data_IF_863586250569
#
_entry.id   IF_863586250569
#
_cell.length_a   1.000
_cell.length_b   1.000
_cell.length_c   1.000
_cell.angle_alpha   90.00
_cell.angle_beta   90.00
_cell.angle_gamma   90.00
#
_symmetry.space_group_name_H-M   'P 1'
#
loop_
_entity.id
_entity.type
_entity.pdbx_description
1 polymer ?
#
# COMPACT_ATOMS: atom_id res chain seq x y z
N UNK A 1 -2.63 10.73 -21.21
CA UNK A 1 -3.84 9.79 -20.79
C UNK A 1 -4.44 11.56 -19.37
N UNK A 2 -5.62 11.69 -19.33
CA UNK A 2 -6.34 12.58 -18.52
C UNK A 2 -6.90 10.83 -17.41
N UNK A 3 -6.15 10.63 -16.50
CA UNK A 3 -6.38 9.55 -15.19
C UNK A 3 -7.68 10.24 -13.99
N UNK A 4 -8.24 11.12 -14.46
CA UNK A 4 -9.30 11.65 -13.85
C UNK A 4 -9.05 11.89 -12.45
N UNK A 5 -8.25 11.80 -11.37
CA UNK A 5 -7.81 11.85 -10.64
C UNK A 5 -7.84 13.10 -9.80
N UNK A 6 -7.93 14.22 -10.89
CA UNK A 6 -7.68 15.75 -10.30
C UNK A 6 -9.27 15.81 -9.29
N UNK A 7 -8.82 16.52 -8.30
CA UNK A 7 -10.14 16.87 -7.16
C UNK A 7 -10.58 15.96 -6.01
N UNK A 8 -9.90 14.69 -6.61
CA UNK A 8 -10.23 13.72 -5.40
C UNK A 8 -9.69 13.27 -4.32
N UNK A 9 -10.16 12.71 -3.23
CA UNK A 9 -9.33 12.65 -2.02
C UNK A 9 -9.20 11.31 -1.98
N UNK A 10 -7.50 10.98 -1.17
CA UNK A 10 -7.04 9.64 -1.44
C UNK A 10 -6.86 9.91 -0.21
N UNK A 11 -7.21 8.54 0.50
CA UNK A 11 -6.26 8.12 2.24
C UNK A 11 -5.30 6.95 1.26
N UNK A 12 -3.98 7.47 2.09
CA UNK A 12 -2.94 6.19 1.71
C UNK A 12 -2.20 5.76 3.18
N UNK A 13 -2.49 4.44 3.33
CA UNK A 13 -2.09 4.22 4.67
C UNK A 13 -0.58 3.81 4.45
N UNK A 14 0.44 3.89 5.78
CA UNK A 14 1.57 3.82 5.64
C UNK A 14 2.60 4.62 4.26
N UNK A 15 1.75 5.53 3.96
CA UNK A 15 1.83 6.91 2.80
C UNK A 15 3.49 7.69 2.95
N UNK A 16 3.77 7.38 4.44
CA UNK A 16 4.95 8.51 4.78
C UNK A 16 6.42 7.44 3.94
N UNK A 17 6.34 6.69 3.84
CA UNK A 17 7.37 5.41 3.57
C UNK A 17 7.24 4.47 2.14
N UNK A 18 8.73 4.70 1.73
CA UNK A 18 8.99 3.63 0.43
C UNK A 18 7.79 3.92 -0.87
N UNK A 19 6.85 2.94 -1.04
CA UNK A 19 6.05 2.48 -1.78
C UNK A 19 4.72 3.41 -1.72
N UNK A 20 4.18 3.83 -0.47
CA UNK A 20 3.05 4.65 0.10
C UNK A 20 3.54 5.85 -0.02
N UNK A 21 4.83 6.38 0.58
CA UNK A 21 5.56 7.76 -0.55
C UNK A 21 5.74 8.08 -1.77
N UNK A 22 6.14 6.78 -2.75
CA UNK A 22 5.54 7.32 -4.05
C UNK A 22 4.18 7.33 -4.73
N UNK A 23 3.58 6.48 -3.94
CA UNK A 23 2.05 6.49 -4.34
C UNK A 23 1.48 7.84 -3.75
N UNK A 24 1.96 8.17 -2.77
CA UNK A 24 1.19 9.74 -2.29
C UNK A 24 1.49 10.89 -3.34
N UNK A 25 2.81 10.86 -3.51
CA UNK A 25 3.84 11.67 -4.55
C UNK A 25 3.04 11.78 -6.12
N UNK A 26 2.71 10.41 -6.22
CA UNK A 26 1.97 10.26 -7.60
C UNK A 26 0.28 10.79 -7.88
N UNK A 27 -0.03 10.88 -6.78
CA UNK A 27 -1.49 11.25 -6.50
C UNK A 27 -1.98 12.80 -6.53
N UNK A 28 -0.81 13.54 -5.65
CA UNK A 28 -0.71 14.93 -6.01
C UNK A 28 -0.07 15.33 -6.90
N UNK A 29 0.66 15.01 -7.25
CA UNK A 29 0.90 15.24 -9.10
C UNK A 29 -0.07 15.41 -10.12
N UNK A 30 -1.00 14.79 -9.48
CA UNK A 30 -2.27 14.57 -10.50
C UNK A 30 -3.60 15.49 -9.73
N UNK A 31 -3.25 15.84 -9.14
CA UNK A 31 -4.13 16.89 -8.44
C UNK A 31 -5.05 16.08 -7.72
N UNK A 32 -4.75 14.81 -6.82
CA UNK A 32 -5.36 14.84 -5.59
C UNK A 32 -5.29 15.30 -4.51
N UNK A 33 -5.91 15.54 -3.59
CA UNK A 33 -5.72 15.59 -2.43
C UNK A 33 -5.40 14.22 -1.73
N UNK A 34 -4.13 14.43 -1.05
CA UNK A 34 -3.98 13.23 -0.16
C UNK A 34 -4.05 13.36 1.19
N UNK A 35 -4.65 12.15 2.16
CA UNK A 35 -4.31 11.95 3.45
C UNK A 35 -3.18 10.86 3.75
N UNK A 36 -2.15 11.41 4.48
CA UNK A 36 -1.11 10.23 4.55
C UNK A 36 -1.26 9.70 5.91
N UNK A 37 -2.51 8.39 6.01
CA UNK A 37 -2.69 7.83 7.35
C UNK A 37 -1.36 6.89 7.61
N UNK A 38 -0.41 7.86 8.89
CA UNK A 38 0.44 7.39 9.14
C UNK A 38 1.08 7.03 10.57
N UNK A 39 1.47 5.57 10.77
CA UNK A 39 1.98 5.74 12.64
C UNK A 39 3.07 6.55 12.86
N UNK A 40 3.69 6.71 11.94
CA UNK A 40 5.05 7.91 11.92
C UNK A 40 4.96 9.62 11.64
N UNK A 41 4.18 9.98 12.54
CA UNK A 41 3.62 11.52 11.50
C UNK A 41 4.43 12.45 11.71
N UNK A 42 6.08 12.24 11.70
CA UNK A 42 7.09 12.75 11.39
C UNK A 42 7.68 12.83 9.88
N UNK A 43 7.60 11.34 9.94
CA UNK A 43 7.90 10.92 8.53
C UNK A 43 6.77 11.12 7.52
N UNK A 44 5.92 10.86 7.52
CA UNK A 44 4.35 11.48 7.10
C UNK A 44 4.60 12.69 6.57
N UNK A 45 4.91 13.85 7.76
CA UNK A 45 5.15 15.22 7.57
C UNK A 45 6.24 15.57 6.38
N UNK A 46 7.30 15.33 6.61
CA UNK A 46 8.45 14.89 5.84
C UNK A 46 7.75 14.80 4.03
N UNK A 47 6.67 14.08 3.69
CA UNK A 47 6.00 13.55 2.79
C UNK A 47 5.40 14.86 2.36
N UNK A 48 4.63 15.16 3.27
CA UNK A 48 3.54 16.41 2.83
C UNK A 48 3.98 17.59 2.35
N UNK A 49 5.42 18.17 3.17
CA UNK A 49 6.56 19.03 2.66
C UNK A 49 6.69 18.87 1.28
N UNK A 50 7.36 17.49 1.25
CA UNK A 50 7.70 17.68 -0.36
C UNK A 50 6.40 17.35 -1.46
N UNK A 51 4.87 17.08 -0.65
CA UNK A 51 3.88 17.05 -1.64
C UNK A 51 3.86 18.72 -2.34
N UNK A 52 3.55 19.60 -0.74
CA UNK A 52 3.64 21.16 -0.79
C UNK A 52 4.38 22.02 -2.09
N UNK A 53 5.83 21.40 -1.59
CA UNK A 53 6.67 22.15 -3.18
C UNK A 53 6.87 21.60 -3.92
N UNK A 54 5.97 20.41 -4.41
CA UNK A 54 5.58 20.55 -5.65
C UNK A 54 3.95 21.08 -6.15
N UNK A 55 3.75 21.89 -5.48
CA UNK A 55 2.26 22.36 -5.91
C UNK A 55 0.85 21.89 -4.88
N UNK A 56 1.37 20.82 -4.85
CA UNK A 56 0.28 19.71 -4.68
C UNK A 56 -0.35 19.84 -2.76
N UNK A 57 -1.67 19.23 -2.55
CA UNK A 57 -2.17 19.01 -1.40
C UNK A 57 -1.59 17.89 -0.61
N UNK A 58 -1.07 17.82 0.30
CA UNK A 58 -1.69 16.89 1.09
C UNK A 58 -1.18 17.12 2.82
N UNK A 59 -2.12 16.16 3.40
CA UNK A 59 -2.39 16.30 4.72
C UNK A 59 -1.88 14.89 5.75
N UNK A 60 -1.34 15.02 7.33
CA UNK A 60 -0.91 13.64 7.80
C UNK A 60 -1.72 13.53 8.54
N UNK A 61 -2.26 11.98 9.15
CA UNK A 61 -3.08 11.80 10.17
C UNK A 61 -2.51 10.52 10.56
N UNK A 62 -2.04 11.24 12.46
CA UNK A 62 -1.26 9.91 12.75
C UNK A 62 -2.34 8.58 13.16
N UNK A 63 -2.33 7.61 12.98
CA UNK A 63 -3.39 6.62 12.47
C UNK A 63 -2.58 5.02 12.53
N UNK A 64 -2.75 4.39 14.03
CA UNK A 64 -2.08 2.84 13.83
C UNK A 64 -3.54 2.04 13.38
N UNK A 65 -3.27 1.22 11.93
CA UNK A 65 -4.41 0.30 11.21
C UNK A 65 -4.67 -0.42 11.94
N UNK A 66 -3.98 -0.72 12.86
CA UNK A 66 -4.56 -2.41 13.49
C UNK A 66 -5.25 -1.87 14.30
N UNK A 67 -5.50 -0.33 15.29
CA UNK A 67 -6.67 -0.14 15.87
C UNK A 67 -8.20 0.94 15.22
N UNK A 68 -8.86 -0.24 15.30
CA UNK A 68 -10.18 0.34 14.09
C UNK A 68 -10.62 1.59 15.17
N UNK A 69 -10.28 2.28 16.22
CA UNK A 69 -10.94 3.13 16.73
C UNK A 69 -10.65 3.79 16.17
N UNK A 70 -9.29 4.10 15.72
CA UNK A 70 -8.06 5.21 15.49
C UNK A 70 -8.03 5.31 13.71
N UNK A 71 -8.83 3.79 13.31
CA UNK A 71 -9.36 4.05 11.67
C UNK A 71 -10.18 4.81 12.00
N UNK A 72 -11.39 4.51 12.25
CA UNK A 72 -12.57 5.56 12.21
C UNK A 72 -12.50 7.10 12.32
N UNK A 73 -11.71 7.41 13.74
CA UNK A 73 -11.38 8.59 13.98
C UNK A 73 -10.26 9.50 12.63
N UNK A 74 -9.78 8.56 11.91
CA UNK A 74 -9.18 9.30 11.03
C UNK A 74 -10.24 9.45 9.64
N UNK A 75 -11.10 8.72 9.25
CA UNK A 75 -11.95 8.40 8.64
C UNK A 75 -13.12 9.69 8.62
N UNK A 76 -13.63 9.75 10.02
CA UNK A 76 -14.17 10.89 10.48
C UNK A 76 -13.92 12.39 10.00
N UNK A 77 -12.49 12.43 10.35
CA UNK A 77 -11.77 13.60 10.36
C UNK A 77 -11.82 14.07 8.56
N UNK A 78 -11.50 12.72 7.79
CA UNK A 78 -11.36 13.68 5.98
C UNK A 78 -12.65 13.84 5.76
N UNK A 79 -13.77 13.01 6.55
CA UNK A 79 -15.77 13.50 5.66
C UNK A 79 -15.37 14.47 6.41
N UNK A 80 -15.21 15.24 8.18
CA UNK A 80 -15.48 16.42 8.45
C UNK A 80 -14.49 17.64 7.29
N UNK A 81 -13.21 17.46 7.34
CA UNK A 81 -12.55 18.35 6.62
C UNK A 81 -12.72 18.26 5.01
N UNK A 82 -12.82 17.30 4.25
CA UNK A 82 -13.07 17.24 2.97
C UNK A 82 -14.04 16.87 2.17
N UNK A 83 -15.05 16.46 3.15
CA UNK A 83 -16.44 15.92 2.66
C UNK A 83 -17.01 14.98 2.13
N UNK A 84 -15.65 14.12 1.38
CA UNK A 84 -15.65 13.00 0.75
C UNK A 84 -14.64 12.38 0.67
N UNK A 85 -14.69 10.67 0.56
CA UNK A 85 -13.41 9.86 0.42
C UNK A 85 -13.91 9.04 -1.09
N UNK A 86 -12.71 9.21 -2.10
CA UNK A 86 -13.01 8.73 -3.12
C UNK A 86 -12.30 7.38 -3.22
N UNK A 87 -11.30 7.59 -2.80
CA UNK A 87 -9.63 6.34 -2.86
C UNK A 87 -9.68 5.95 -1.67
N UNK A 88 -9.04 4.63 -1.42
CA UNK A 88 -8.28 4.37 0.01
C UNK A 88 -7.49 3.23 -0.93
N UNK A 89 -6.30 3.64 -0.26
CA UNK A 89 -5.03 2.71 -0.83
C UNK A 89 -4.65 1.88 0.42
N UNK A 90 -4.53 0.92 0.70
CA UNK A 90 -3.88 0.30 1.91
C UNK A 90 -2.98 -0.22 1.73
N UNK A 91 -1.40 0.40 2.20
CA UNK A 91 -0.29 -0.13 1.93
C UNK A 91 0.71 -0.68 3.45
N UNK A 92 -0.40 -0.21 4.68
CA UNK A 92 0.83 -0.76 5.44
C UNK A 92 1.13 -2.57 5.48
N UNK A 93 1.91 -2.47 5.35
CA UNK A 93 2.87 -3.63 6.26
C UNK A 93 4.27 -3.93 6.47
N UNK A 94 4.19 -5.59 7.03
CA UNK A 94 5.64 -5.55 7.68
C UNK A 94 6.22 -6.96 7.67
N UNK A 95 7.52 -7.54 7.22
CA UNK A 95 7.56 -8.65 7.60
C UNK A 95 9.09 -8.43 8.10
N UNK A 96 9.61 -10.02 9.38
CA UNK A 96 10.77 -10.01 9.35
C UNK A 96 10.65 -11.90 8.63
N UNK A 97 11.97 -11.68 7.84
CA UNK A 97 11.94 -12.86 6.89
C UNK A 97 13.03 -13.89 7.55
N UNK A 98 12.06 -15.13 8.39
CA UNK A 98 12.91 -16.05 9.44
C UNK A 98 11.82 -17.11 8.46
N UNK A 99 13.03 -18.48 9.03
CA UNK A 99 11.96 -19.84 9.13
C UNK A 99 10.86 -19.89 9.74
N UNK A 100 10.19 -20.95 9.17
CA UNK A 100 8.50 -21.23 9.91
C UNK A 100 9.12 -21.39 11.48
N UNK A 101 9.52 -22.21 11.40
CA UNK A 101 9.97 -22.76 12.68
C UNK A 101 10.76 -21.97 13.83
N UNK A 102 11.63 -21.00 13.26
CA UNK A 102 12.22 -20.12 13.78
C UNK A 102 11.59 -18.86 14.27
N UNK A 103 10.69 -18.56 13.53
CA UNK A 103 9.98 -17.28 13.86
C UNK A 103 8.82 -17.08 15.15
N UNK A 104 9.43 -16.21 15.78
CA UNK A 104 8.52 -16.27 17.55
C UNK A 104 6.77 -15.72 17.30
N UNK A 105 5.86 -15.92 18.15
CA UNK A 105 4.47 -15.98 17.75
C UNK A 105 4.42 -14.62 17.79
N UNK A 106 5.06 -13.83 18.70
CA UNK A 106 5.18 -12.26 18.69
C UNK A 106 4.65 -11.64 17.05
N UNK A 107 5.75 -12.40 16.34
CA UNK A 107 6.26 -11.80 14.87
C UNK A 107 5.17 -12.48 14.19
N UNK A 108 4.54 -13.40 14.23
CA UNK A 108 3.27 -14.16 13.81
C UNK A 108 1.92 -12.53 13.41
N UNK A 109 1.86 -12.20 15.09
CA UNK A 109 1.06 -11.88 15.45
C UNK A 109 1.10 -10.39 15.08
N UNK A 110 1.71 -10.01 15.32
CA UNK A 110 2.61 -8.69 14.35
C UNK A 110 2.20 -8.65 12.84
N UNK A 111 2.57 -9.62 12.34
CA UNK A 111 2.03 -9.53 11.01
C UNK A 111 0.96 -9.84 10.53
N UNK A 112 -0.33 -10.79 11.26
CA UNK A 112 -1.29 -10.45 10.70
C UNK A 112 -2.13 -9.37 11.27
N UNK A 113 -1.52 -8.74 12.62
CA UNK A 113 -2.33 -7.72 12.71
C UNK A 113 -2.00 -6.10 11.72
N UNK A 114 -0.99 -6.07 11.45
CA UNK A 114 -0.93 -5.00 10.29
C UNK A 114 -1.08 -5.68 8.64
N UNK A 115 -0.57 -6.79 8.44
CA UNK A 115 -0.74 -7.05 6.80
C UNK A 115 -2.13 -7.66 6.49
N UNK A 116 -3.15 -7.59 8.13
CA UNK A 116 -4.21 -7.99 7.11
C UNK A 116 -5.46 -7.44 8.21
N UNK A 117 -5.47 -7.49 9.56
CA UNK A 117 -6.83 -6.54 10.38
C UNK A 117 -6.08 -4.99 9.89
N UNK A 118 -5.03 -4.35 9.56
CA UNK A 118 -4.91 -3.06 9.08
C UNK A 118 -6.02 -2.83 7.74
N UNK A 119 -5.54 -3.98 6.94
CA UNK A 119 -6.60 -3.64 6.18
C UNK A 119 -7.82 -3.94 5.89
N UNK A 120 -8.26 -4.98 6.93
CA UNK A 120 -9.96 -5.11 7.38
C UNK A 120 -10.55 -3.88 7.70
N UNK A 121 -9.65 -3.17 8.62
CA UNK A 121 -10.19 -2.11 9.50
C UNK A 121 -10.45 -0.75 8.41
N UNK A 122 -9.21 -0.81 7.57
CA UNK A 122 -9.48 0.30 6.69
C UNK A 122 -10.81 0.16 5.55
N UNK A 123 -11.04 -0.85 4.90
CA UNK A 123 -12.11 -0.93 4.28
C UNK A 123 -13.25 -0.95 4.55
N UNK A 124 -13.04 -1.48 6.03
CA UNK A 124 -14.51 -1.46 6.86
C UNK A 124 -14.99 -0.12 6.89
N UNK A 125 -13.95 0.48 7.38
CA UNK A 125 -14.38 1.95 8.03
C UNK A 125 -14.92 3.28 6.69
N UNK A 126 -14.17 2.99 5.52
CA UNK A 126 -14.66 3.67 3.60
C UNK A 126 -15.86 2.72 3.60
N UNK A 127 -15.96 1.90 3.61
CA UNK A 127 -17.07 1.08 2.31
C UNK A 127 -18.27 1.72 2.35
N UNK A 128 -18.85 1.84 3.54
CA UNK A 128 -20.20 2.70 3.66
C UNK A 128 -20.60 3.77 2.99
N UNK A 129 -19.81 4.78 3.15
CA UNK A 129 -19.66 6.07 2.75
C UNK A 129 -19.07 5.77 1.63
N UNK A 130 -18.96 4.79 0.86
CA UNK A 130 -18.67 4.87 -0.86
C UNK A 130 -19.85 3.80 -1.16
N UNK A 131 -20.46 3.64 -0.72
CA UNK A 131 -21.96 2.91 -1.33
C UNK A 131 -23.11 4.03 -1.26
N UNK A 132 -23.08 4.94 -0.23
CA UNK A 132 -24.07 5.96 0.11
C UNK A 132 -23.49 7.11 -1.25
N UNK A 133 -22.19 7.10 -1.55
CA UNK A 133 -21.64 8.05 -2.82
C UNK A 133 -22.18 7.56 -3.94
N UNK A 134 -21.75 6.35 -4.37
CA UNK A 134 -21.90 5.24 -5.26
C UNK A 134 -20.55 5.51 -6.43
N UNK A 135 -19.63 5.47 -5.84
CA UNK A 135 -17.97 5.80 -6.28
C UNK A 135 -17.16 5.52 -5.17
N UNK A 136 -15.94 4.94 -5.61
CA UNK A 136 -15.53 4.40 -4.79
C UNK A 136 -14.30 3.45 -5.26
N UNK A 137 -12.98 3.39 -5.13
CA UNK A 137 -11.61 3.10 -5.32
C UNK A 137 -10.83 2.84 -4.12
N UNK A 138 -10.57 0.92 -4.18
CA UNK A 138 -10.02 0.88 -3.18
C UNK A 138 -9.04 -0.34 -3.89
N UNK A 139 -7.22 0.35 -3.57
CA UNK A 139 -6.16 -0.39 -3.91
C UNK A 139 -5.45 -0.59 -2.80
N UNK A 140 -5.32 -2.51 -2.66
CA UNK A 140 -4.56 -2.94 -1.86
C UNK A 140 -3.10 -3.33 -2.07
N UNK A 141 -2.22 -2.93 -1.60
CA UNK A 141 -0.56 -3.80 -1.98
C UNK A 141 -0.55 -5.13 -0.95
N UNK A 142 -1.07 -5.80 -1.93
CA UNK A 142 -0.23 -7.20 -1.32
C UNK A 142 0.80 -7.69 -2.11
N UNK A 143 1.34 -8.59 -2.34
CA UNK A 143 2.73 -9.21 -2.54
C UNK A 143 2.29 -10.35 -3.58
N UNK A 144 3.82 -10.54 -3.96
CA UNK A 144 4.13 -11.88 -5.05
C UNK A 144 3.98 -13.25 -4.56
N UNK A 145 4.40 -12.68 -2.75
CA UNK A 145 4.48 -13.86 -2.18
C UNK A 145 3.12 -13.84 -1.48
N UNK A 146 2.15 -13.26 -1.81
CA UNK A 146 0.88 -13.77 -0.89
C UNK A 146 0.28 -14.69 -3.00
N UNK A 147 0.88 -14.67 -3.61
CA UNK A 147 0.25 -15.34 -4.93
C UNK A 147 0.84 -16.80 -4.82
N UNK A 148 2.32 -16.64 -4.68
CA UNK A 148 2.80 -18.05 -4.75
C UNK A 148 3.75 -18.66 -3.80
N UNK A 149 3.57 -18.00 -2.17
CA UNK A 149 4.36 -18.02 -1.41
C UNK A 149 5.97 -18.13 -1.53
N UNK A 150 6.84 -17.13 -0.77
CA UNK A 150 7.58 -16.53 -0.50
C UNK A 150 8.86 -17.73 0.50
N UNK A 151 10.08 -17.81 0.35
CA UNK A 151 10.96 -18.55 1.46
C UNK A 151 10.95 -17.39 2.57
N UNK A 152 11.07 -18.35 3.61
CA UNK A 152 11.18 -17.37 5.15
C UNK A 152 10.00 -15.90 5.37
N UNK A 153 8.64 -16.03 4.40
CA UNK A 153 7.66 -15.21 4.57
C UNK A 153 6.30 -16.33 5.15
N UNK A 154 6.28 -17.20 5.42
CA UNK A 154 4.83 -17.77 5.48
C UNK A 154 3.70 -17.42 5.80
N UNK A 155 3.44 -16.87 7.22
CA UNK A 155 3.00 -16.27 7.73
C UNK A 155 2.45 -14.45 6.99
N UNK A 156 3.29 -14.10 6.49
CA UNK A 156 3.25 -12.73 6.02
C UNK A 156 2.69 -13.48 4.16
N UNK A 157 3.53 -14.08 3.48
CA UNK A 157 2.37 -14.50 2.55
C UNK A 157 0.81 -15.27 2.51
N UNK A 158 0.79 -16.01 3.24
CA UNK A 158 -0.55 -16.16 3.95
C UNK A 158 -1.70 -15.10 4.02
N UNK A 159 -1.13 -14.01 4.78
CA UNK A 159 -1.72 -12.81 4.90
C UNK A 159 -2.32 -12.20 4.02
N UNK A 160 -1.04 -11.82 3.00
CA UNK A 160 -0.97 -11.45 1.49
C UNK A 160 -2.16 -11.94 0.71
N UNK A 161 -1.94 -12.98 0.94
CA UNK A 161 -2.59 -14.44 0.03
C UNK A 161 -4.09 -13.54 0.29
N UNK A 162 -4.64 -13.81 1.71
CA UNK A 162 -5.68 -13.66 2.81
C UNK A 162 -6.19 -12.29 2.20
N UNK A 163 -5.61 -11.15 2.11
CA UNK A 163 -6.61 -9.82 1.38
C UNK A 163 -6.27 -10.13 0.30
N UNK A 164 -5.62 -10.65 -0.98
CA UNK A 164 -6.11 -10.92 -2.36
C UNK A 164 -7.54 -11.30 -2.53
N UNK A 165 -7.52 -12.85 -1.53
CA UNK A 165 -9.01 -13.52 -1.53
C UNK A 165 -10.23 -12.13 -1.21
N UNK A 166 -9.73 -11.89 0.09
CA UNK A 166 -10.58 -10.68 0.64
C UNK A 166 -11.16 -9.72 -0.22
N UNK A 167 -10.07 -8.84 -1.45
CA UNK A 167 -10.31 -8.10 -1.98
C UNK A 167 -11.53 -8.85 -3.06
N UNK A 168 -11.36 -9.77 -3.58
CA UNK A 168 -12.24 -10.00 -5.00
C UNK A 168 -13.53 -10.48 -4.05
N UNK A 169 -13.79 -11.06 -3.11
CA UNK A 169 -14.89 -11.07 -2.00
C UNK A 169 -15.93 -9.86 -2.11
N UNK A 170 -14.93 -8.62 -1.29
CA UNK A 170 -15.10 -7.27 -1.67
C UNK A 170 -16.01 -6.69 -2.71
N UNK A 171 -14.80 -6.94 -4.04
CA UNK A 171 -15.52 -6.16 -5.00
C UNK A 171 -16.84 -6.53 -5.45
N UNK A 172 -16.83 -8.19 -5.01
CA UNK A 172 -18.55 -8.80 -5.46
C UNK A 172 -19.34 -8.21 -5.02
N UNK A 173 -19.25 -7.62 -3.38
CA UNK A 173 -20.27 -7.17 -2.88
C UNK A 173 -20.91 -6.19 -3.09
N UNK A 174 -19.79 -5.08 -3.75
CA UNK A 174 -19.61 -3.60 -3.68
C UNK A 174 -19.84 -3.26 -4.75
N UNK A 175 -19.67 -3.87 -6.07
CA UNK A 175 -19.52 -3.68 -7.24
C UNK A 175 -20.77 -2.64 -7.69
N UNK A 176 -21.77 -3.56 -7.43
CA UNK A 176 -23.01 -2.75 -7.96
C UNK A 176 -23.39 -1.75 -7.58
N UNK A 177 -22.63 -0.79 -6.02
CA UNK A 177 -22.48 0.22 -5.79
C UNK A 177 -21.50 1.41 -6.92
N UNK A 178 -21.03 0.93 -8.18
CA UNK A 178 -20.11 1.48 -8.86
C UNK A 178 -18.43 2.08 -7.77
N UNK A 179 -18.15 0.73 -6.66
CA UNK A 179 -17.39 0.66 -6.34
C UNK A 179 -15.87 -0.63 -7.07
N UNK A 180 -14.74 -0.15 -7.14
CA UNK A 180 -13.96 -0.91 -7.27
C UNK A 180 -12.81 -0.94 -6.89
N UNK A 181 -12.49 -2.72 -6.31
CA UNK A 181 -11.71 -3.24 -5.64
C UNK A 181 -10.53 -4.00 -5.97
N UNK A 182 -9.28 -3.69 -6.13
CA UNK A 182 -8.18 -4.22 -7.12
C UNK A 182 -7.26 -4.40 -6.16
N UNK A 183 -6.11 -5.39 -6.38
CA UNK A 183 -4.62 -5.38 -5.56
C UNK A 183 -3.54 -5.59 -6.58
N UNK A 184 -2.58 -4.57 -6.21
CA UNK A 184 -1.24 -4.79 -6.81
C UNK A 184 -0.29 -5.64 -6.21
N UNK A 185 0.60 -6.00 -6.57
CA UNK A 185 1.31 -7.13 -5.84
C UNK A 185 2.76 -6.96 -6.40
N UNK A 186 3.79 -6.16 -5.47
CA UNK A 186 5.27 -6.25 -5.97
C UNK A 186 6.02 -7.13 -5.79
N UNK A 187 7.19 -7.16 -6.37
CA UNK A 187 7.99 -7.90 -6.15
C UNK A 187 9.03 -7.38 -5.39
N UNK A 188 10.24 -7.89 -5.12
CA UNK A 188 11.16 -7.00 -4.13
C UNK A 188 11.45 -5.33 -5.24
N UNK A 189 11.11 -4.79 -3.69
CA UNK A 189 10.65 -2.86 -4.23
C UNK A 189 12.21 -2.29 -3.23
N UNK A 190 12.55 -1.69 -3.53
CA UNK A 190 14.10 -1.13 -2.90
C UNK A 190 14.25 0.26 -2.68
N UNK A 191 13.99 1.13 -1.29
CA UNK A 191 13.92 2.39 -1.78
C UNK A 191 15.40 3.05 -2.56
N UNK A 192 15.58 3.68 -3.12
CA UNK A 192 16.39 4.66 -3.52
C UNK A 192 17.09 5.45 -2.88
N UNK A 193 16.99 6.12 -1.44
CA UNK A 193 17.72 6.71 -0.28
C UNK A 193 17.16 6.15 1.09
N UNK A 194 18.00 6.12 1.78
CA UNK A 194 17.42 6.08 2.64
C UNK A 194 16.51 7.13 3.48
N UNK A 195 16.57 8.42 3.11
CA UNK A 195 15.40 9.43 3.08
C UNK A 195 13.93 8.73 2.94
N UNK A 196 13.86 7.88 2.36
CA UNK A 196 12.78 7.82 1.16
C UNK A 196 11.80 6.35 2.27
N UNK A 197 12.15 6.57 3.53
CA UNK A 197 11.79 5.54 4.47
C UNK A 197 12.01 6.16 6.21
N UNK A 198 10.86 5.59 6.85
CA UNK A 198 10.68 6.16 8.19
C UNK A 198 11.86 5.22 9.06
N UNK A 199 11.77 5.57 10.48
CA UNK A 199 12.27 4.46 11.66
C UNK A 199 11.64 3.03 11.74
N UNK A 200 10.20 3.33 11.69
CA UNK A 200 9.61 1.83 11.63
C UNK A 200 10.06 1.15 10.49
N UNK A 201 9.98 0.95 9.04
CA UNK A 201 10.20 0.70 8.03
C UNK A 201 10.84 -0.55 7.99
N UNK A 202 10.39 -1.73 7.69
CA UNK A 202 11.43 -2.87 7.36
C UNK A 202 12.37 -2.76 6.46
N UNK A 203 12.67 -1.71 6.26
CA UNK A 203 14.35 -0.69 5.41
C UNK A 203 15.01 -0.15 6.54
N UNK A 204 14.23 0.29 7.66
CA UNK A 204 15.36 1.03 8.88
C UNK A 204 16.40 0.19 9.53
N UNK A 205 17.44 0.51 10.19
CA UNK A 205 18.51 -0.09 11.26
C UNK A 205 17.30 -1.40 12.29
N UNK A 206 17.31 -2.51 11.89
CA UNK A 206 16.87 -3.43 12.89
C UNK A 206 15.65 -3.79 12.35
N UNK A 207 15.23 -3.58 11.05
CA UNK A 207 14.36 -3.92 10.14
C UNK A 207 14.34 -5.19 8.97
N UNK A 208 13.33 -6.14 9.14
CA UNK A 208 14.06 -7.58 8.90
C UNK A 208 14.35 -7.61 7.06
N UNK A 209 14.12 -6.15 5.90
CA UNK A 209 14.72 -6.26 4.61
C UNK A 209 16.22 -6.16 4.93
N UNK A 210 16.76 -4.83 5.96
CA UNK A 210 17.38 -4.58 5.77
C UNK A 210 18.74 -5.30 6.47
N UNK A 211 18.31 -6.16 7.33
CA UNK A 211 19.14 -7.31 8.24
C UNK A 211 19.88 -8.03 6.93
N UNK A 212 18.98 -8.22 5.34
CA UNK A 212 19.73 -9.47 5.09
C UNK A 212 20.45 -9.18 3.81
N UNK A 213 20.46 -7.61 3.91
CA UNK A 213 21.70 -7.04 3.10
C UNK A 213 20.94 -6.76 1.89
N UNK A 214 20.15 -6.43 1.54
CA UNK A 214 18.90 -6.29 0.12
C UNK A 214 19.45 -4.80 0.02
N UNK A 215 19.93 -3.88 0.57
CA UNK A 215 20.94 -2.90 0.13
C UNK A 215 21.72 -2.93 -0.31
N UNK A 216 22.26 -4.11 -0.12
CA UNK A 216 23.81 -4.58 -0.47
C UNK A 216 23.67 -4.47 -2.29
N UNK A 217 24.64 -3.53 -2.68
CA UNK A 217 24.56 -3.49 -4.47
C UNK A 217 25.22 -4.79 -5.36
N UNK A 218 25.71 -5.55 -4.54
CA UNK A 218 26.29 -6.90 -5.09
C UNK A 218 25.04 -8.42 -4.97
N UNK A 219 23.99 -8.06 -3.85
CA UNK A 219 22.85 -8.59 -3.93
C UNK A 219 21.92 -8.31 -4.52
N UNK A 220 21.64 -7.21 -4.41
CA UNK A 220 20.79 -6.90 -5.56
C UNK A 220 21.19 -6.95 -7.17
N UNK A 221 22.67 -7.23 -7.48
CA UNK A 221 22.69 -7.87 -9.05
C UNK A 221 22.46 -9.22 -8.70
N UNK A 222 22.77 -9.97 -7.40
CA UNK A 222 22.57 -11.32 -7.58
C UNK A 222 20.92 -11.66 -7.93
N UNK A 223 20.28 -10.73 -6.82
CA UNK A 223 18.55 -10.68 -7.36
C UNK A 223 17.84 -10.14 -8.32
N UNK A 224 18.27 -9.45 -9.34
CA UNK A 224 18.10 -8.41 -10.78
C UNK A 224 18.05 -10.01 -11.87
N UNK A 225 19.09 -11.21 -11.56
CA UNK A 225 19.04 -12.58 -11.97
C UNK A 225 17.91 -13.17 -12.00
N UNK A 226 17.06 -12.84 -11.35
CA UNK A 226 15.43 -13.70 -11.03
C UNK A 226 14.82 -13.43 -12.07
N UNK A 227 14.85 -11.88 -12.05
CA UNK A 227 13.94 -11.30 -13.04
C UNK A 227 14.05 -11.33 -14.42
N UNK A 228 12.79 -11.56 -15.11
CA UNK A 228 13.11 -11.49 -16.39
C UNK A 228 13.57 -9.86 -17.35
N UNK A 229 12.94 -9.07 -16.56
CA UNK A 229 13.14 -7.86 -16.94
C UNK A 229 14.86 -7.13 -16.17
N UNK A 230 15.30 -7.75 -15.57
CA UNK A 230 16.57 -7.66 -14.93
C UNK A 230 16.69 -6.43 -14.14
N UNK A 231 15.91 -6.56 -13.68
CA UNK A 231 15.52 -4.61 -12.88
C UNK A 231 15.02 -5.76 -11.29
N UNK A 232 15.18 -4.37 -10.22
CA UNK A 232 14.34 -4.42 -8.96
C UNK A 232 13.30 -3.77 -9.25
N UNK A 233 12.27 -3.98 -8.91
CA UNK A 233 10.98 -2.73 -8.82
C UNK A 233 11.25 -1.57 -8.10
N UNK A 234 11.34 -0.61 -8.60
CA UNK A 234 10.91 1.20 -7.86
C UNK A 234 10.13 1.15 -7.47
N UNK A 235 9.68 1.82 -6.61
CA UNK A 235 8.31 2.43 -5.35
C UNK A 235 7.72 3.07 -6.07
N UNK A 236 8.03 3.90 -7.34
CA UNK A 236 7.37 4.56 -8.74
C UNK A 236 6.77 3.50 -9.57
N UNK A 237 7.29 2.53 -10.04
CA UNK A 237 6.92 1.38 -10.86
C UNK A 237 4.98 0.99 -10.01
N UNK A 238 5.10 1.27 -8.64
CA UNK A 238 4.30 0.65 -7.97
C UNK A 238 3.29 1.53 -8.18
N UNK A 239 3.27 2.90 -7.49
CA UNK A 239 2.77 4.06 -7.70
C UNK A 239 2.34 4.26 -8.94
N UNK A 240 2.57 3.87 -10.42
CA UNK A 240 1.99 3.96 -11.49
C UNK A 240 0.65 3.05 -11.69
N UNK A 241 0.88 1.88 -11.06
CA UNK A 241 -0.40 0.68 -11.43
C UNK A 241 -1.49 0.82 -10.31
N UNK A 242 -0.97 1.69 -9.14
CA UNK A 242 -2.26 1.84 -8.31
C UNK A 242 -2.87 3.42 -8.75
N UNK A 243 -1.81 4.01 -9.38
CA UNK A 243 -3.06 5.43 -9.66
C UNK A 243 -4.20 4.82 -10.98
N UNK A 244 -3.32 3.75 -12.24
CA UNK A 244 -3.88 3.31 -13.12
C UNK A 244 -5.60 2.84 -12.43
N UNK A 245 -5.26 1.96 -11.31
CA UNK A 245 -6.62 1.25 -10.80
C UNK A 245 -7.31 1.99 -10.36
N UNK A 246 -6.81 3.08 -9.43
CA UNK A 246 -7.35 4.33 -8.85
C UNK A 246 -8.39 5.10 -9.50
N UNK A 247 -8.12 5.34 -11.17
CA UNK A 247 -8.29 6.16 -12.39
C UNK A 247 -9.52 6.26 -12.54
N UNK A 248 -10.66 7.00 -13.04
CA UNK A 248 -11.63 6.80 -13.83
C UNK A 248 -11.80 5.84 -15.26
N UNK A 249 -10.45 5.72 -15.39
CA UNK A 249 -10.09 4.99 -17.31
C UNK A 249 -10.22 3.29 -16.80
N UNK A 250 -10.16 2.92 -15.35
CA UNK A 250 -9.97 2.32 -14.87
C UNK A 250 -11.87 1.18 -14.46
N UNK A 251 -12.45 2.25 -14.78
CA UNK A 251 -13.47 1.99 -14.27
C UNK A 251 -14.33 0.15 -14.42
N UNK A 252 -14.00 -0.44 -15.19
CA UNK A 252 -14.65 -1.78 -15.48
C UNK A 252 -13.56 -2.56 -15.20
N UNK A 253 -12.81 -2.56 -14.48
CA UNK A 253 -11.54 -3.57 -13.72
C UNK A 253 -12.18 -3.31 -12.18
N UNK A 254 -12.59 -4.65 -11.99
CA UNK A 254 -12.69 -4.92 -10.19
C UNK A 254 -12.30 -6.40 -10.19
N UNK A 255 -12.08 -6.33 -9.20
CA UNK A 255 -11.02 -8.01 -8.10
C UNK A 255 -9.92 -8.69 -8.93
N UNK A 256 -9.35 -7.30 -9.70
CA UNK A 256 -8.04 -7.51 -10.50
C UNK A 256 -6.56 -7.92 -9.47
N UNK A 257 -5.91 -8.68 -9.80
CA UNK A 257 -4.52 -9.00 -9.14
C UNK A 257 -3.53 -8.83 -10.12
N UNK A 258 -2.31 -7.49 -10.37
CA UNK A 258 -1.80 -6.95 -11.40
C UNK A 258 -0.08 -6.95 -10.30
N UNK A 259 0.37 -8.33 -10.83
CA UNK A 259 1.98 -8.60 -10.20
C UNK A 259 2.62 -6.87 -11.08
N UNK A 260 3.69 -6.48 -10.02
CA UNK A 260 4.14 -5.17 -10.53
C UNK A 260 5.74 -5.64 -10.18
N UNK A 261 6.00 -6.85 -11.07
CA UNK A 261 7.74 -7.73 -10.51
C UNK A 261 8.65 -7.71 -11.16
N UNK A 262 8.13 -6.89 -11.91
CA UNK A 262 9.43 -7.39 -13.54
C UNK A 262 9.32 -9.10 -14.39
N UNK A 263 8.34 -9.12 -13.91
CA UNK A 263 8.21 -10.37 -14.50
C UNK A 263 8.52 -11.99 -13.67
N UNK A 264 9.07 -11.49 -12.04
CA UNK A 264 9.30 -12.42 -11.53
C UNK A 264 8.22 -13.41 -10.75
N UNK A 265 6.98 -12.89 -10.83
CA UNK A 265 5.60 -13.78 -10.79
C UNK A 265 4.78 -13.27 -12.28
N UNK A 266 4.09 -14.58 -13.03
CA UNK A 266 3.54 -14.55 -14.09
C UNK A 266 2.19 -15.45 -13.84
N UNK A 267 1.87 -15.46 -12.74
CA UNK A 267 0.17 -15.89 -12.21
C UNK A 267 -0.85 -15.26 -12.00
#
# INVERSE_FOLDING_TARGET
MDLGLSGKVAIVTGGGSNIGRAISIGFAKEGTQVVIAELDVNQGGKVVDQIKALGGQAVVIGTDVTDYGQVQEMVAKVLNDSGHIDILVNVVGWTYDRLFIEKPREEWEKEVALNFWGVINCDRAVIEHMIERKYGKIVTISSDAGKMGEYREAVYAGCKGGAIAMSKSIAREVGRYGINVNVVCPGATVPDSPEDYGERSMWAPGGGLRDLGILDPEVQEKMKRAYPLRKLTKPEDIANAVLFFASDVANDITGQILSVSGGYTMI
#
